data_IF_444569926043
#
_entry.id   IF_444569926043
#
_cell.length_a   1.000
_cell.length_b   1.000
_cell.length_c   1.000
_cell.angle_alpha   90.00
_cell.angle_beta   90.00
_cell.angle_gamma   90.00
#
_symmetry.space_group_name_H-M   'P 1'
#
loop_
_entity.id
_entity.type
_entity.pdbx_description
1 polymer ?
#
# COMPACT_ATOMS: atom_id res chain seq x y z
N UNK A 1 -28.62 4.48 9.94
CA UNK A 1 -27.41 4.92 10.77
C UNK A 1 -26.21 4.98 10.88
N UNK A 2 -25.67 3.57 10.36
CA UNK A 2 -24.49 3.62 10.44
C UNK A 2 -22.99 4.66 9.46
N UNK A 3 -23.82 5.03 8.12
CA UNK A 3 -23.23 5.28 7.21
C UNK A 3 -22.93 6.38 7.44
N UNK A 4 -23.81 8.09 8.19
CA UNK A 4 -23.39 9.37 8.30
C UNK A 4 -22.46 9.61 9.25
N UNK A 5 -22.10 8.39 10.37
CA UNK A 5 -21.70 8.01 11.34
C UNK A 5 -20.10 8.11 11.22
N UNK A 6 -19.65 7.01 10.21
CA UNK A 6 -18.57 6.56 9.70
C UNK A 6 -17.87 8.03 8.80
N UNK A 7 -19.03 8.36 7.79
CA UNK A 7 -18.07 10.04 7.30
C UNK A 7 -17.82 10.90 8.09
N UNK A 8 -18.54 10.87 9.14
CA UNK A 8 -18.01 12.08 10.11
C UNK A 8 -16.60 12.04 10.97
N UNK A 9 -16.53 10.69 11.38
CA UNK A 9 -15.07 10.05 11.94
C UNK A 9 -14.14 9.74 11.40
N UNK A 10 -14.34 9.54 9.83
CA UNK A 10 -13.50 9.51 8.97
C UNK A 10 -13.10 11.34 8.87
N UNK A 11 -13.87 11.91 8.55
CA UNK A 11 -13.28 13.68 8.29
C UNK A 11 -12.65 13.73 9.91
N UNK A 12 -12.57 13.74 10.69
CA UNK A 12 -11.81 13.79 11.76
C UNK A 12 -10.02 13.00 11.79
N UNK A 13 -10.26 11.84 11.63
CA UNK A 13 -8.91 11.25 11.28
C UNK A 13 -8.43 12.00 10.00
N UNK A 14 -9.04 12.55 8.81
CA UNK A 14 -8.56 13.03 7.70
C UNK A 14 -7.77 14.47 7.83
N UNK A 15 -8.82 15.30 9.10
CA UNK A 15 -8.13 16.43 9.55
C UNK A 15 -7.10 16.32 10.16
N UNK A 16 -6.68 15.14 10.71
CA UNK A 16 -5.78 15.28 12.20
C UNK A 16 -4.08 14.85 10.98
N UNK A 17 -4.90 14.19 9.93
CA UNK A 17 -3.38 13.29 8.88
C UNK A 17 -3.18 14.45 8.15
N UNK A 18 -4.09 15.55 7.74
CA UNK A 18 -3.52 16.82 6.78
C UNK A 18 -2.88 17.88 8.07
N UNK A 19 -3.25 17.85 8.85
CA UNK A 19 -2.47 19.10 10.32
C UNK A 19 -1.04 18.26 10.19
N UNK A 20 -0.97 16.92 10.82
CA UNK A 20 0.22 16.46 10.92
C UNK A 20 1.05 16.45 9.56
N UNK A 21 0.54 16.16 8.44
CA UNK A 21 1.52 16.67 7.11
C UNK A 21 1.52 17.89 6.96
N UNK A 22 1.17 18.79 7.46
CA UNK A 22 1.30 20.04 7.34
C UNK A 22 2.34 20.87 8.70
N UNK A 23 2.90 20.39 9.42
CA UNK A 23 3.87 20.46 10.73
C UNK A 23 5.01 19.48 9.87
N UNK A 24 4.95 18.54 9.41
CA UNK A 24 5.96 17.71 8.72
C UNK A 24 6.18 18.46 7.46
N UNK A 25 5.46 19.33 6.98
CA UNK A 25 5.68 19.85 5.72
C UNK A 25 6.94 21.27 5.59
N UNK A 26 6.22 22.08 7.27
CA UNK A 26 6.81 23.03 8.04
C UNK A 26 8.15 22.47 8.38
N UNK A 27 8.89 21.23 8.42
CA UNK A 27 9.93 20.59 9.54
C UNK A 27 10.99 20.25 8.03
N UNK A 28 10.70 20.14 6.68
CA UNK A 28 10.97 20.15 5.29
C UNK A 28 11.93 20.84 4.55
N UNK A 29 11.58 22.08 4.82
CA UNK A 29 12.51 23.23 4.19
C UNK A 29 14.11 23.18 4.31
N UNK A 30 14.40 22.33 5.73
CA UNK A 30 15.91 21.61 6.08
C UNK A 30 16.11 20.71 4.85
N UNK A 31 15.62 19.66 4.54
CA UNK A 31 16.31 18.40 3.41
C UNK A 31 15.07 18.61 2.12
N UNK A 32 16.25 18.69 0.99
CA UNK A 32 15.43 18.54 -0.41
C UNK A 32 14.41 17.70 -0.57
N UNK A 33 12.92 18.49 -0.41
CA UNK A 33 11.80 17.77 -0.83
C UNK A 33 11.62 16.70 -1.99
N UNK A 34 11.90 15.46 -1.79
CA UNK A 34 11.37 14.24 -2.63
C UNK A 34 9.93 14.78 -3.28
N UNK A 35 9.74 15.29 -4.61
CA UNK A 35 8.18 15.02 -4.86
C UNK A 35 8.04 13.81 -5.64
N UNK A 36 8.19 12.83 -5.14
CA UNK A 36 7.45 11.29 -5.51
C UNK A 36 5.75 11.95 -6.26
N UNK A 37 5.34 11.39 -7.39
CA UNK A 37 4.19 11.45 -7.61
C UNK A 37 4.17 9.84 -8.44
N UNK A 38 2.79 9.22 -7.73
CA UNK A 38 2.61 8.07 -7.82
C UNK A 38 1.43 8.11 -8.78
N UNK A 39 1.37 7.08 -9.73
CA UNK A 39 0.68 7.00 -10.49
C UNK A 39 -0.67 6.46 -10.15
N UNK A 40 -1.92 7.15 -9.75
CA UNK A 40 -3.26 6.64 -9.18
C UNK A 40 -3.93 5.70 -10.41
N UNK A 41 -3.80 5.64 -11.59
CA UNK A 41 -4.28 4.87 -12.33
C UNK A 41 -5.82 5.96 -13.22
N UNK A 42 -6.30 4.93 -13.89
CA UNK A 42 -7.46 5.33 -13.79
C UNK A 42 -8.86 5.19 -12.62
N UNK A 43 -9.67 5.96 -12.43
CA UNK A 43 -10.17 6.00 -11.01
C UNK A 43 -11.16 4.96 -10.82
N UNK A 44 -11.05 4.05 -9.70
CA UNK A 44 -12.09 3.04 -9.37
C UNK A 44 -13.19 3.65 -9.53
N UNK A 45 -14.39 2.53 -9.12
CA UNK A 45 -15.71 2.93 -8.51
C UNK A 45 -15.47 3.69 -7.59
N UNK A 46 -16.90 4.30 -6.72
CA UNK A 46 -16.95 4.66 -5.57
C UNK A 46 -16.40 3.40 -3.80
N UNK A 47 -17.14 2.21 -4.68
CA UNK A 47 -17.09 0.86 -3.44
C UNK A 47 -15.60 0.10 -4.18
N UNK A 48 -14.68 -0.15 -3.37
CA UNK A 48 -13.26 -0.84 -3.61
C UNK A 48 -13.97 -2.49 -3.61
N UNK A 49 -13.96 -2.50 -2.03
CA UNK A 49 -15.26 -3.88 -1.97
C UNK A 49 -16.35 -3.94 -0.58
N UNK A 50 -16.96 -4.72 -1.05
CA UNK A 50 -17.92 -4.73 0.14
C UNK A 50 -18.57 -6.03 0.42
N UNK A 51 -18.16 -6.38 1.61
CA UNK A 51 -18.72 -8.28 2.16
C UNK A 51 -19.51 -7.72 2.96
N UNK A 52 -20.62 -8.87 3.14
CA UNK A 52 -21.75 -9.10 3.39
C UNK A 52 -21.41 -10.72 4.61
N UNK A 53 -21.93 -10.61 5.64
CA UNK A 53 -21.68 -11.96 6.41
C UNK A 53 -20.47 -13.13 6.05
N UNK A 54 -19.73 -12.16 5.83
CA UNK A 54 -18.55 -12.90 5.44
C UNK A 54 -17.69 -13.65 6.08
N UNK A 55 -17.21 -15.31 5.96
CA UNK A 55 -17.00 -15.91 6.58
C UNK A 55 -15.73 -17.45 6.04
N UNK A 56 -14.51 -17.62 6.73
CA UNK A 56 -13.52 -18.17 6.24
C UNK A 56 -13.44 -18.76 6.97
N UNK A 57 -12.85 -20.29 7.48
CA UNK A 57 -12.27 -20.92 7.75
C UNK A 57 -11.18 -21.57 6.59
N UNK A 58 -9.98 -22.86 8.11
CA UNK A 58 -9.37 -23.28 7.57
C UNK A 58 -9.28 -24.73 8.09
N UNK A 59 -9.70 -25.44 7.65
CA UNK A 59 -9.60 -26.90 9.15
C UNK A 59 -10.48 -26.43 10.12
N UNK A 60 -10.19 -26.56 11.45
CA UNK A 60 -11.07 -25.97 12.68
C UNK A 60 -10.75 -24.71 12.95
N UNK A 61 -10.19 -23.87 12.51
CA UNK A 61 -9.32 -22.56 12.71
C UNK A 61 -10.56 -21.39 11.86
N UNK A 62 -11.30 -20.40 12.69
CA UNK A 62 -12.00 -19.62 12.26
C UNK A 62 -10.94 -18.16 11.66
N UNK A 63 -11.00 -17.58 10.31
CA UNK A 63 -10.53 -16.67 10.25
C UNK A 63 -10.87 -15.18 10.22
N UNK A 64 -11.80 -15.91 9.50
CA UNK A 64 -13.14 -15.11 9.26
C UNK A 64 -14.32 -14.83 9.94
N UNK A 65 -15.31 -14.16 10.79
CA UNK A 65 -16.50 -14.46 11.28
C UNK A 65 -17.12 -13.36 10.74
N UNK A 66 -18.49 -13.50 10.00
CA UNK A 66 -19.57 -12.67 9.94
C UNK A 66 -19.22 -10.90 9.66
N UNK A 67 -18.24 -11.22 9.06
CA UNK A 67 -17.43 -9.84 8.73
C UNK A 67 -18.54 -9.08 7.20
N UNK A 68 -18.80 -7.93 8.13
CA UNK A 68 -19.47 -6.89 7.58
C UNK A 68 -18.51 -5.76 7.57
N UNK A 69 -18.50 -5.28 5.93
CA UNK A 69 -16.91 -4.68 5.97
C UNK A 69 -17.12 -3.63 4.70
N UNK A 70 -16.77 -2.42 4.18
CA UNK A 70 -16.85 -1.93 3.31
C UNK A 70 -15.73 -0.84 3.03
N UNK A 71 -14.54 -0.95 2.00
CA UNK A 71 -13.73 0.02 1.81
C UNK A 71 -14.38 0.60 0.56
N UNK A 72 -14.05 2.11 0.84
CA UNK A 72 -13.98 2.47 -0.31
C UNK A 72 -13.11 3.27 -1.14
N UNK A 73 -13.38 4.05 -2.36
CA UNK A 73 -12.26 4.77 -2.69
C UNK A 73 -11.42 5.55 -1.87
N UNK A 74 -10.06 5.40 -1.95
CA UNK A 74 -9.71 6.85 -1.39
C UNK A 74 -8.97 6.37 0.56
N UNK A 75 -10.53 5.56 0.68
CA UNK A 75 -9.78 4.64 2.27
C UNK A 75 -7.98 4.46 2.42
N UNK A 76 -8.05 4.40 3.72
CA UNK A 76 -6.39 3.65 3.94
C UNK A 76 -6.82 2.93 4.56
N UNK A 77 -6.68 1.91 4.59
CA UNK A 77 -7.05 0.58 5.77
C UNK A 77 -5.99 0.20 6.22
N UNK A 78 -5.69 -0.07 7.60
CA UNK A 78 -4.76 -0.81 8.43
C UNK A 78 -5.20 -1.79 8.61
N UNK A 79 -4.31 -3.33 8.34
CA UNK A 79 -4.76 -4.43 9.22
C UNK A 79 -3.73 -4.76 10.40
N UNK A 80 -4.04 -4.73 11.58
CA UNK A 80 -2.99 -4.77 12.51
C UNK A 80 -3.56 -6.37 13.14
N UNK A 81 -2.65 -6.76 13.76
CA UNK A 81 -2.25 -8.14 14.97
C UNK A 81 -1.56 -8.95 14.70
N UNK A 82 -1.65 -9.93 15.83
CA UNK A 82 0.09 -10.88 15.21
C UNK A 82 -0.20 -11.95 13.84
N UNK A 83 0.69 -12.39 13.75
CA UNK A 83 1.43 -12.89 12.89
C UNK A 83 0.64 -14.37 12.88
N UNK A 84 -0.05 -14.63 11.80
CA UNK A 84 -0.81 -15.86 11.41
C UNK A 84 -2.31 -15.95 11.90
N UNK A 85 -2.69 -14.44 12.57
CA UNK A 85 -4.23 -14.30 12.73
C UNK A 85 -5.06 -14.26 11.18
N UNK A 86 -4.06 -14.28 10.50
CA UNK A 86 -5.33 -14.03 9.02
C UNK A 86 -5.42 -13.25 8.36
N UNK A 87 -4.85 -11.78 8.20
CA UNK A 87 -3.98 -10.86 7.60
C UNK A 87 -4.05 -10.85 6.21
N UNK A 88 -3.52 -11.90 5.99
CA UNK A 88 -2.82 -12.29 4.11
C UNK A 88 -3.96 -12.75 3.76
N UNK A 89 -4.75 -13.97 4.23
CA UNK A 89 -5.90 -14.46 4.31
C UNK A 89 -7.12 -13.31 3.77
N UNK A 90 -7.40 -11.97 4.81
CA UNK A 90 -8.44 -11.01 4.82
C UNK A 90 -8.28 -10.32 3.69
N UNK A 91 -7.05 -10.45 3.00
CA UNK A 91 -6.81 -9.32 1.75
C UNK A 91 -6.97 -10.08 0.98
N UNK A 92 -6.51 -11.54 0.56
CA UNK A 92 -7.06 -12.05 -0.42
C UNK A 92 -8.93 -12.27 -0.74
N UNK A 93 -9.24 -12.37 0.04
CA UNK A 93 -10.67 -12.12 0.74
C UNK A 93 -11.21 -11.05 -0.18
N UNK A 94 -10.69 -10.06 0.18
CA UNK A 94 -11.44 -8.61 -0.09
C UNK A 94 -10.58 -8.48 -1.62
N UNK A 95 -9.66 -8.74 -1.60
CA UNK A 95 -9.75 -8.92 -3.35
C UNK A 95 -10.16 -9.69 -4.10
N UNK A 96 -10.76 -10.84 -3.65
CA UNK A 96 -11.69 -11.53 -4.34
C UNK A 96 -10.55 -12.87 -4.80
N UNK A 97 -9.44 -13.00 -4.51
CA UNK A 97 -8.64 -13.80 -4.94
C UNK A 97 -8.60 -15.14 -4.09
N UNK A 98 -9.71 -15.16 -3.12
CA UNK A 98 -9.99 -16.84 -2.38
C UNK A 98 -11.55 -16.56 -2.76
N UNK A 99 -12.38 -17.61 -2.75
CA UNK A 99 -13.69 -17.89 -1.96
C UNK A 99 -14.05 -17.77 -0.65
N UNK A 100 -14.63 -17.03 -0.30
CA UNK A 100 -15.53 -17.53 0.86
C UNK A 100 -16.27 -18.86 1.38
N UNK A 101 -16.46 -19.24 2.83
CA UNK A 101 -16.98 -20.23 2.87
C UNK A 101 -18.69 -19.94 2.65
N UNK A 102 -18.79 -18.42 3.44
CA UNK A 102 -20.44 -18.35 3.39
C UNK A 102 -20.29 -16.72 3.28
N UNK A 103 -21.33 -16.11 3.27
CA UNK A 103 -21.48 -14.78 2.67
C UNK A 103 -21.13 -14.31 1.41
N UNK A 104 -21.45 -13.54 0.99
CA UNK A 104 -20.64 -12.51 -0.39
C UNK A 104 -19.81 -11.35 0.01
N UNK A 105 -18.65 -11.38 -1.44
CA UNK A 105 -18.09 -9.87 -1.63
C UNK A 105 -18.14 -9.47 -2.47
N UNK A 106 -18.80 -8.29 -2.89
CA UNK A 106 -18.58 -7.12 -3.91
C UNK A 106 -17.49 -6.51 -4.49
N UNK A 107 -16.76 -6.67 -5.37
CA UNK A 107 -15.86 -5.98 -5.83
C UNK A 107 -16.29 -4.81 -6.74
N UNK A 108 -15.55 -3.84 -6.46
CA UNK A 108 -15.68 -2.90 -7.34
C UNK A 108 -15.72 -2.73 -8.45
N UNK A 109 -15.33 -1.77 -9.77
CA UNK A 109 -14.98 -1.94 -11.01
C UNK A 109 -13.73 -1.24 -11.30
N UNK A 110 -13.26 -1.36 -12.11
CA UNK A 110 -11.90 -0.75 -13.13
C UNK A 110 -10.91 -0.30 -11.67
N UNK A 111 -10.40 -2.17 -11.07
CA UNK A 111 -9.73 -2.36 -9.69
C UNK A 111 -8.21 -2.38 -10.48
N UNK A 112 -7.29 -1.42 -10.47
CA UNK A 112 -5.98 -1.51 -10.58
C UNK A 112 -5.14 -1.81 -9.53
N UNK A 113 -4.49 -3.57 -8.82
CA UNK A 113 -4.28 -3.48 -7.64
C UNK A 113 -3.05 -3.91 -8.05
N UNK A 114 -2.17 -2.90 -6.83
CA UNK A 114 -0.63 -3.33 -7.11
C UNK A 114 -0.32 -4.35 -5.63
N UNK A 115 0.33 -5.02 -5.91
CA UNK A 115 0.60 -5.81 -4.54
C UNK A 115 2.28 -6.07 -4.56
N UNK A 116 2.68 -5.54 -3.66
CA UNK A 116 3.95 -5.41 -2.66
C UNK A 116 4.62 -6.57 -2.81
N UNK A 117 4.11 -7.60 -2.30
CA UNK A 117 4.88 -8.98 -1.83
C UNK A 117 4.87 -9.51 -3.43
N UNK A 118 3.60 -9.67 -3.94
CA UNK A 118 4.01 -10.56 -5.86
C UNK A 118 5.13 -9.15 -6.39
N UNK A 119 5.29 -8.15 -6.14
CA UNK A 119 6.23 -8.27 -6.93
C UNK A 119 7.91 -8.22 -6.47
N UNK A 120 7.78 -8.61 -5.00
CA UNK A 120 9.33 -9.28 -4.37
C UNK A 120 9.26 -10.59 -5.14
N UNK A 121 8.65 -11.16 -5.08
CA UNK A 121 8.48 -12.80 -5.38
C UNK A 121 9.03 -12.87 -7.11
N UNK A 122 8.59 -12.01 -7.81
CA UNK A 122 8.79 -11.59 -9.26
C UNK A 122 10.35 -10.91 -9.64
N UNK A 123 11.02 -10.73 -8.09
CA UNK A 123 12.49 -9.62 -8.82
C UNK A 123 13.63 -10.51 -9.63
N UNK A 124 13.42 -10.26 -10.52
CA UNK A 124 14.83 -10.99 -11.49
C UNK A 124 16.26 -9.98 -10.80
N UNK A 125 16.69 -10.83 -10.31
CA UNK A 125 18.22 -10.61 -9.65
C UNK A 125 18.84 -10.60 -11.11
N UNK A 126 18.98 -11.00 -11.84
CA UNK A 126 20.10 -11.00 -13.55
C UNK A 126 20.02 -9.80 -14.03
N UNK A 127 18.31 -8.95 -13.48
CA UNK A 127 18.31 -7.18 -14.85
C UNK A 127 19.20 -6.16 -13.73
N UNK A 128 19.35 -5.41 -14.93
CA UNK A 128 19.63 -4.25 -13.70
C UNK A 128 18.79 -3.43 -13.12
N UNK A 129 18.91 -2.60 -12.21
CA UNK A 129 17.97 -1.68 -11.73
C UNK A 129 17.12 -1.00 -12.94
N UNK A 130 17.54 -0.13 -14.02
CA UNK A 130 17.05 0.16 -14.85
C UNK A 130 15.76 -0.30 -15.42
N UNK A 131 16.12 -1.75 -15.54
CA UNK A 131 15.47 -2.89 -16.69
C UNK A 131 14.41 -3.54 -16.06
N UNK A 132 14.66 -3.22 -14.73
CA UNK A 132 13.68 -3.81 -13.66
C UNK A 132 12.61 -2.47 -13.49
N UNK A 133 12.82 -1.60 -13.71
CA UNK A 133 11.71 -0.36 -13.82
C UNK A 133 11.04 -0.36 -15.11
N UNK A 134 11.82 -0.13 -15.90
CA UNK A 134 11.34 0.62 -17.25
C UNK A 134 11.94 -0.39 -18.55
N UNK A 135 11.89 -1.91 -18.73
CA UNK A 135 12.16 -2.42 -19.48
C UNK A 135 12.62 -2.14 -21.37
N UNK A 136 13.93 -1.73 -21.58
CA UNK A 136 13.83 -1.64 -22.99
C UNK A 136 13.86 -0.26 -23.29
N UNK A 137 13.35 0.95 -21.63
CA UNK A 137 13.88 2.32 -22.30
C UNK A 137 14.25 2.62 -20.97
N UNK A 138 14.89 4.20 -21.16
CA UNK A 138 15.23 4.79 -20.29
C UNK A 138 13.97 6.23 -19.44
N UNK A 139 13.04 6.06 -20.00
CA UNK A 139 11.94 6.73 -18.80
C UNK A 139 10.94 6.02 -18.85
N UNK A 140 10.78 6.70 -17.88
CA UNK A 140 9.02 5.60 -17.07
C UNK A 140 8.14 6.66 -17.19
N UNK A 141 7.12 6.15 -17.26
CA UNK A 141 5.79 6.96 -17.61
C UNK A 141 4.50 6.84 -15.94
N UNK A 142 4.88 8.21 -15.67
CA UNK A 142 4.07 8.31 -14.26
C UNK A 142 2.58 9.54 -14.41
N UNK A 143 1.75 9.06 -14.09
CA UNK A 143 0.55 9.96 -14.43
C UNK A 143 0.38 10.80 -16.00
N UNK A 144 0.97 9.90 -16.70
CA UNK A 144 1.03 10.98 -17.93
C UNK A 144 2.43 11.73 -18.18
N UNK A 145 3.49 11.59 -17.66
CA UNK A 145 4.59 12.64 -17.01
C UNK A 145 5.67 11.32 -17.90
N UNK A 146 6.39 11.47 -18.49
CA UNK A 146 7.87 10.81 -18.31
C UNK A 146 8.81 11.75 -17.67
N UNK A 147 9.51 10.65 -16.94
CA UNK A 147 10.22 11.13 -16.39
C UNK A 147 11.85 9.76 -16.85
N UNK A 148 13.09 10.76 -16.83
CA UNK A 148 14.19 9.78 -16.96
C UNK A 148 14.28 9.21 -16.16
N UNK A 149 14.83 7.13 -16.12
CA UNK A 149 14.67 6.72 -15.00
C UNK A 149 16.22 7.13 -14.47
N UNK A 150 17.33 7.45 -14.53
CA UNK A 150 17.93 8.21 -13.44
C UNK A 150 17.70 9.11 -12.32
N UNK A 151 16.39 10.11 -13.15
CA UNK A 151 15.92 11.06 -12.15
C UNK A 151 15.00 10.39 -11.15
N UNK A 152 14.30 9.82 -11.81
CA UNK A 152 13.21 8.69 -11.02
C UNK A 152 14.20 7.36 -10.12
N UNK A 153 14.86 6.95 -10.28
CA UNK A 153 15.43 6.46 -9.35
C UNK A 153 16.41 7.24 -8.15
N UNK A 154 16.67 8.46 -8.52
CA UNK A 154 17.25 9.50 -7.84
C UNK A 154 16.31 9.94 -6.75
N UNK A 155 15.02 9.32 -7.24
CA UNK A 155 13.88 10.02 -5.96
C UNK A 155 13.72 8.82 -4.65
N UNK A 156 14.34 7.55 -5.08
CA UNK A 156 14.31 5.95 -4.28
C UNK A 156 15.91 6.41 -3.85
N UNK A 157 16.32 7.26 -3.58
CA UNK A 157 18.00 7.65 -3.11
C UNK A 157 19.04 6.79 -3.69
N UNK A 158 18.24 6.32 -4.76
CA UNK A 158 19.63 5.07 -5.66
C UNK A 158 20.43 6.54 -6.43
N UNK A 159 22.08 6.68 -6.29
CA UNK A 159 22.93 7.57 -7.22
C UNK A 159 22.68 6.72 -8.42
N UNK A 160 23.31 7.81 -9.36
CA UNK A 160 23.07 7.39 -10.66
C UNK A 160 24.40 6.31 -11.20
N UNK A 161 25.06 6.11 -10.57
CA UNK A 161 26.41 5.02 -10.64
C UNK A 161 25.62 3.54 -10.45
N UNK A 162 24.42 4.00 -9.54
CA UNK A 162 23.93 1.93 -9.17
C UNK A 162 22.54 1.99 -10.02
N UNK A 163 21.87 2.49 -10.91
CA UNK A 163 21.24 2.45 -12.02
C UNK A 163 21.14 1.36 -12.66
N UNK A 164 22.49 0.85 -13.07
CA UNK A 164 23.29 0.33 -14.14
C UNK A 164 23.47 -1.26 -13.57
N UNK A 165 23.16 -1.40 -12.69
CA UNK A 165 24.49 -2.77 -11.82
C UNK A 165 23.10 -3.43 -11.49
N UNK A 166 23.20 -4.93 -11.82
CA UNK A 166 22.72 -6.24 -11.36
C UNK A 166 21.68 -6.22 -10.17
N UNK A 167 20.64 -6.46 -10.34
CA UNK A 167 19.61 -6.46 -9.20
C UNK A 167 20.48 -7.22 -7.99
N UNK A 168 21.24 -8.30 -8.32
CA UNK A 168 21.64 -9.62 -7.53
C UNK A 168 23.18 -8.61 -6.69
N UNK A 169 23.15 -7.74 -6.88
CA UNK A 169 24.49 -6.77 -5.87
C UNK A 169 23.42 -5.71 -4.86
N UNK A 170 22.47 -5.76 -5.44
CA UNK A 170 21.78 -4.81 -4.16
C UNK A 170 21.81 -5.49 -2.36
N UNK A 171 22.33 -4.79 -1.71
CA UNK A 171 21.78 -5.26 -0.49
C UNK A 171 19.69 -5.16 -0.08
N UNK A 172 19.62 -5.61 1.10
CA UNK A 172 18.67 -6.22 1.56
C UNK A 172 17.75 -4.37 1.36
N UNK A 173 17.82 -3.49 1.58
CA UNK A 173 17.08 -2.14 1.98
C UNK A 173 17.08 -1.89 0.59
N UNK A 174 18.58 -1.63 -0.56
CA UNK A 174 18.37 -1.49 -2.06
C UNK A 174 16.95 -2.34 -2.65
N UNK A 175 17.39 -3.46 -3.19
CA UNK A 175 16.38 -4.23 -3.58
C UNK A 175 14.77 -3.57 -2.61
N UNK A 176 14.30 -3.50 -1.73
CA UNK A 176 13.31 -3.11 -1.12
C UNK A 176 12.81 -1.78 -1.94
N UNK A 177 13.87 -0.45 -1.41
CA UNK A 177 13.41 0.38 -2.35
C UNK A 177 13.10 0.77 -3.89
N UNK A 178 13.58 -0.70 -4.64
CA UNK A 178 13.88 -0.82 -6.04
C UNK A 178 12.38 -1.29 -6.04
N UNK A 179 11.81 -2.03 -5.28
CA UNK A 179 10.63 -2.90 -5.39
C UNK A 179 9.63 -1.93 -4.70
N UNK A 180 9.31 -1.11 -3.81
CA UNK A 180 8.84 0.14 -3.89
C UNK A 180 8.88 1.34 -5.29
N UNK A 181 10.00 1.29 -6.15
CA UNK A 181 9.60 2.43 -7.16
C UNK A 181 9.59 1.20 -8.29
N UNK A 182 9.28 0.07 -8.27
CA UNK A 182 8.31 -0.78 -9.20
C UNK A 182 7.22 -0.29 -8.38
N UNK A 183 6.37 -0.68 -7.68
CA UNK A 183 5.42 -0.40 -7.27
C UNK A 183 4.57 0.75 -7.57
N UNK A 184 5.01 2.02 -7.51
CA UNK A 184 5.20 3.44 -7.70
C UNK A 184 5.12 3.55 -9.26
N UNK A 185 6.00 3.30 -9.96
CA UNK A 185 6.17 3.20 -11.66
C UNK A 185 4.76 2.31 -12.14
N UNK A 186 4.06 1.30 -11.58
CA UNK A 186 2.48 0.93 -11.70
C UNK A 186 1.32 1.86 -12.04
N UNK A 187 0.61 1.82 -12.70
CA UNK A 187 -0.68 2.33 -12.36
C UNK A 187 -1.43 1.66 -12.30
N UNK A 188 -1.83 2.00 -10.76
CA UNK A 188 -2.67 1.30 -9.75
C UNK A 188 -3.65 2.44 -9.03
N UNK A 189 -4.80 2.12 -8.96
CA UNK A 189 -5.83 2.51 -8.10
C UNK A 189 -5.80 2.10 -6.79
N UNK A 190 -5.44 0.89 -6.53
CA UNK A 190 -5.22 0.29 -5.06
C UNK A 190 -4.15 -0.51 -4.48
N UNK A 191 -3.49 -0.11 -3.94
CA UNK A 191 -1.77 -0.75 -3.59
C UNK A 191 -2.64 -1.32 -2.12
N UNK A 192 -1.70 -2.67 -2.18
CA UNK A 192 -1.72 -3.37 -0.97
C UNK A 192 -0.20 -3.31 -0.60
N UNK A 193 0.04 -3.11 0.51
CA UNK A 193 1.60 -3.34 0.93
C UNK A 193 1.29 -4.49 2.60
N UNK A 194 1.83 -5.48 2.56
CA UNK A 194 2.30 -6.34 3.23
C UNK A 194 3.61 -5.88 4.22
N UNK A 195 3.92 -5.80 5.46
CA UNK A 195 5.13 -5.10 6.13
C UNK A 195 5.73 -4.41 5.26
N UNK A 196 5.36 -3.23 4.36
CA UNK A 196 6.36 -2.93 3.08
C UNK A 196 7.70 -2.02 4.02
N UNK A 197 7.95 -2.10 5.66
CA UNK A 197 8.70 -1.20 6.95
C UNK A 197 9.94 -2.20 6.68
N UNK A 198 9.62 -3.46 6.55
CA UNK A 198 10.79 -4.64 6.87
C UNK A 198 11.75 -4.06 6.28
N UNK A 199 13.35 -3.90 6.86
CA UNK A 199 14.53 -3.82 6.17
C UNK A 199 14.58 -1.88 5.52
N UNK A 200 13.59 -1.61 5.88
CA UNK A 200 14.05 -0.10 5.39
C UNK A 200 14.99 0.62 6.24
N UNK A 201 16.26 1.28 6.53
CA UNK A 201 16.45 2.37 6.86
C UNK A 201 15.20 3.62 6.85
N UNK A 202 15.87 4.69 7.96
CA UNK A 202 14.91 5.33 8.77
C UNK A 202 14.58 7.00 7.29
N UNK A 203 15.68 6.97 6.74
CA UNK A 203 15.41 7.91 4.86
C UNK A 203 14.26 7.05 4.39
N UNK A 204 14.16 5.82 4.06
CA UNK A 204 13.65 4.51 3.45
C UNK A 204 12.20 4.97 3.63
N UNK A 205 11.92 4.96 5.19
CA UNK A 205 10.64 4.65 6.10
C UNK A 205 10.03 6.12 6.04
N UNK A 206 10.88 7.10 6.05
CA UNK A 206 10.31 8.47 5.71
C UNK A 206 10.01 8.75 4.03
N UNK A 207 10.60 8.75 3.17
CA UNK A 207 10.19 8.20 1.57
C UNK A 207 9.01 7.38 1.45
N UNK A 208 8.87 6.55 2.21
CA UNK A 208 7.63 5.68 1.78
C UNK A 208 6.79 6.33 2.35
N UNK A 209 6.38 6.73 3.67
CA UNK A 209 5.37 8.04 4.39
C UNK A 209 5.13 8.88 3.40
N UNK A 210 6.11 9.92 2.59
CA UNK A 210 5.65 10.58 1.78
C UNK A 210 5.07 10.65 0.85
N UNK A 211 5.14 9.32 0.23
CA UNK A 211 4.96 9.20 -1.40
C UNK A 211 3.21 8.77 -0.98
N UNK A 212 2.93 7.80 0.20
CA UNK A 212 1.88 7.43 0.38
C UNK A 212 1.36 8.38 0.99
N UNK A 213 1.46 9.29 1.63
CA UNK A 213 0.93 10.67 1.55
C UNK A 213 0.03 11.34 1.04
N UNK A 214 0.73 11.60 -0.34
CA UNK A 214 0.58 12.21 -1.50
C UNK A 214 -0.45 11.08 -2.50
N UNK A 215 -0.40 9.49 -2.50
CA UNK A 215 -1.01 8.60 -2.83
C UNK A 215 -2.74 9.04 -2.97
N UNK A 216 -3.40 9.47 -4.24
CA UNK A 216 -4.67 9.75 -4.11
C UNK A 216 -5.71 8.44 -4.67
N UNK A 217 -5.00 7.60 -4.39
CA UNK A 217 -5.71 6.13 -4.51
C UNK A 217 -6.16 5.18 -3.09
N UNK A 218 -6.58 4.26 -3.22
CA UNK A 218 -6.98 3.20 -1.82
C UNK A 218 -6.10 2.74 -1.83
N UNK A 219 -5.24 2.16 0.13
CA UNK A 219 -4.50 1.90 0.32
C UNK A 219 -4.78 0.80 1.54
N UNK A 220 -4.20 -0.32 1.23
CA UNK A 220 -4.98 -1.54 2.05
C UNK A 220 -3.08 -1.92 2.75
N UNK A 221 -2.85 -1.53 3.84
CA UNK A 221 -1.38 -1.70 4.56
C UNK A 221 -1.55 -2.76 5.91
N UNK A 222 -0.43 -3.64 5.68
CA UNK A 222 -0.50 -4.14 7.11
C UNK A 222 0.82 -3.87 7.58
N UNK A 223 0.82 -3.43 8.43
CA UNK A 223 2.32 -3.37 9.05
C UNK A 223 2.31 -3.69 10.71
N UNK A 224 3.16 -3.77 11.51
CA UNK A 224 3.66 -3.95 13.10
C UNK A 224 4.10 -2.28 13.37
N UNK A 225 4.62 -1.44 12.53
CA UNK A 225 4.81 -0.09 12.96
C UNK A 225 3.79 0.87 13.08
N UNK A 226 3.49 0.80 14.51
CA UNK A 226 2.25 1.84 15.09
C UNK A 226 2.42 3.56 14.43
N UNK A 227 3.54 3.84 14.49
CA UNK A 227 4.26 5.06 14.51
C UNK A 227 3.66 5.61 12.37
N UNK A 228 4.45 4.33 11.73
CA UNK A 228 3.99 4.10 10.17
C UNK A 228 2.57 3.88 10.22
N UNK A 229 1.80 3.35 10.58
CA UNK A 229 0.12 2.87 10.25
C UNK A 229 -0.43 4.55 10.95
N UNK A 230 -0.27 5.31 11.92
CA UNK A 230 -0.85 6.53 12.25
C UNK A 230 -0.56 7.83 11.75
N UNK A 231 0.47 7.37 10.75
CA UNK A 231 0.72 8.25 9.82
C UNK A 231 0.20 8.17 8.23
N UNK A 232 -0.46 7.21 8.01
CA UNK A 232 -0.47 6.95 6.69
C UNK A 232 -2.17 6.07 6.81
N UNK A 233 -2.87 5.52 7.65
CA UNK A 233 -4.17 5.18 7.55
C UNK A 233 -5.01 5.97 8.18
N UNK A 234 -6.21 5.64 7.92
CA UNK A 234 -7.44 6.59 8.17
C UNK A 234 -8.83 5.41 9.25
N UNK A 235 -8.39 4.40 9.15
CA UNK A 235 -9.05 3.20 9.69
C UNK A 235 -8.48 1.90 9.76
N UNK A 236 -8.65 1.18 10.82
CA UNK A 236 -7.82 0.35 11.07
C UNK A 236 -8.91 -1.18 11.39
N UNK A 237 -8.48 -2.44 10.76
CA UNK A 237 -9.52 -3.40 11.21
C UNK A 237 -8.63 -4.30 12.17
N UNK A 238 -9.07 -4.93 12.73
CA UNK A 238 -8.14 -5.50 13.94
C UNK A 238 -9.15 -7.15 14.54
N UNK A 239 -8.17 -8.00 14.59
CA UNK A 239 -8.86 -9.17 15.11
C UNK A 239 -9.00 -9.06 16.80
N UNK A 240 -10.44 -9.50 16.94
CA UNK A 240 -10.86 -9.63 18.99
C UNK A 240 -11.06 -11.03 18.89
N UNK A 241 -10.26 -11.80 17.78
CA UNK A 241 -10.24 -13.22 18.29
C UNK A 241 -11.48 -14.31 17.98
N UNK A 242 -11.05 -15.59 17.42
CA UNK A 242 -12.42 -16.74 17.06
C UNK A 242 -12.72 -15.90 15.60
N UNK A 243 -11.93 -15.73 15.19
CA UNK A 243 -12.20 -14.71 13.24
C UNK A 243 -12.97 -13.83 13.66
N UNK A 244 -13.01 -13.01 14.61
CA UNK A 244 -13.84 -11.55 14.21
C UNK A 244 -13.03 -10.70 14.60
N UNK A 245 -13.45 -10.10 13.13
CA UNK A 245 -12.48 -8.42 12.88
C UNK A 245 -13.16 -7.13 13.46
N UNK A 246 -13.02 -6.32 13.97
CA UNK A 246 -13.38 -5.12 14.16
C UNK A 246 -12.91 -3.95 13.91
N UNK A 247 -13.34 -2.96 13.10
CA UNK A 247 -12.99 -1.70 12.70
C UNK A 247 -12.82 -0.49 13.72
N UNK A 248 -12.22 0.19 13.85
CA UNK A 248 -11.88 1.16 14.78
C UNK A 248 -11.50 2.51 14.19
#
# INVERSE_FOLDING_TARGET
KGIEARRTRNEGRVRRLEELRRQRAARRDRMGSVNLKIDAGEKSGKIVCETTDLCKSFDERSIVSNLNFKLMRGDRLGLIGHNGVGKSTLIKLLLGKIEPDSGSIKLGTNLQVAYFDQLREQLDLSKTVAETISPGSEWVEIGGQKKHIIAYMGDFLFPPRRVNVPVSSLSGGERNRLLLARLFALPANLLVLDEPTNDLDIDSLEMLEQTLATYLGTIILVSHDRRFLDNVVTEVLAPEGNGLWREY
#
